data_IF_093760352595
#
_entry.id   IF_093760352595
#
_cell.length_a   1.000
_cell.length_b   1.000
_cell.length_c   1.000
_cell.angle_alpha   90.00
_cell.angle_beta   90.00
_cell.angle_gamma   90.00
#
_symmetry.space_group_name_H-M   'P 1'
#
loop_
_entity.id
_entity.type
_entity.pdbx_description
1 polymer ?
#
# COMPACT_ATOMS: atom_id res chain seq x y z
N UNK A 1 -60.29 14.06 -1.53
CA UNK A 1 -59.14 13.87 -1.60
C UNK A 1 -58.09 15.13 -1.02
N UNK A 2 -58.60 15.18 0.52
CA UNK A 2 -58.10 16.20 1.60
C UNK A 2 -57.66 15.43 2.93
N UNK A 3 -58.12 14.32 3.08
CA UNK A 3 -58.52 13.84 4.74
C UNK A 3 -57.19 12.81 4.63
N UNK A 4 -56.98 12.17 3.43
CA UNK A 4 -55.82 11.60 3.61
C UNK A 4 -54.08 12.46 3.57
N UNK A 5 -54.18 13.29 2.93
CA UNK A 5 -53.50 14.03 3.19
C UNK A 5 -53.30 14.56 4.75
N UNK A 6 -54.06 15.24 5.25
CA UNK A 6 -54.21 16.01 6.38
C UNK A 6 -54.02 14.31 7.20
N UNK A 7 -54.03 12.96 7.17
CA UNK A 7 -53.74 12.16 8.11
C UNK A 7 -51.88 11.90 7.93
N UNK A 8 -51.85 12.21 6.75
CA UNK A 8 -50.46 11.71 6.56
C UNK A 8 -49.69 12.60 7.29
N UNK A 9 -49.74 13.96 6.67
CA UNK A 9 -48.82 15.34 8.09
C UNK A 9 -49.12 15.02 9.21
N UNK A 10 -50.37 14.43 9.96
CA UNK A 10 -50.86 14.04 11.63
C UNK A 10 -49.69 12.92 11.58
N UNK A 11 -49.21 12.04 11.05
CA UNK A 11 -48.00 11.16 11.23
C UNK A 11 -47.25 11.42 11.19
N UNK A 12 -46.72 11.92 10.38
CA UNK A 12 -45.20 13.00 9.84
C UNK A 12 -45.03 13.99 11.24
N UNK A 13 -45.64 14.63 11.73
CA UNK A 13 -45.53 15.43 12.96
C UNK A 13 -45.16 14.53 13.87
N UNK A 14 -46.23 13.58 14.07
CA UNK A 14 -46.22 12.75 15.22
C UNK A 14 -44.70 12.09 15.25
N UNK A 15 -44.36 11.06 14.44
CA UNK A 15 -43.43 10.92 14.49
C UNK A 15 -42.28 11.52 14.24
N UNK A 16 -41.73 12.54 14.43
CA UNK A 16 -41.01 13.38 15.01
C UNK A 16 -39.41 14.18 13.75
N UNK A 17 -40.08 13.76 12.75
CA UNK A 17 -39.09 14.36 11.53
C UNK A 17 -39.27 15.64 11.41
N UNK A 18 -40.07 16.18 11.75
CA UNK A 18 -39.94 17.80 12.09
C UNK A 18 -39.27 18.68 13.29
N UNK A 19 -38.62 18.24 13.66
CA UNK A 19 -38.17 18.87 14.82
C UNK A 19 -36.82 18.53 15.17
N UNK A 20 -35.98 17.69 15.27
CA UNK A 20 -34.95 17.04 15.20
C UNK A 20 -33.15 17.35 14.31
N UNK A 21 -33.98 17.62 12.88
CA UNK A 21 -32.88 17.74 11.76
C UNK A 21 -31.40 18.37 12.01
N UNK A 22 -32.34 20.05 12.37
CA UNK A 22 -31.36 21.14 12.37
C UNK A 22 -30.18 20.95 13.35
N UNK A 23 -30.28 19.99 14.30
CA UNK A 23 -29.30 20.16 15.12
C UNK A 23 -28.45 18.99 15.38
N UNK A 24 -29.19 18.21 14.62
CA UNK A 24 -28.07 16.96 13.98
C UNK A 24 -26.76 16.69 13.68
N UNK A 25 -27.51 17.91 12.38
CA UNK A 25 -26.34 18.29 10.98
C UNK A 25 -25.30 18.91 11.76
N UNK A 26 -25.56 20.17 12.89
CA UNK A 26 -24.53 20.82 13.28
C UNK A 26 -23.45 20.09 14.14
N UNK A 27 -23.90 19.09 15.08
CA UNK A 27 -23.22 18.31 15.36
C UNK A 27 -22.44 17.41 14.64
N UNK A 28 -22.93 16.59 13.89
CA UNK A 28 -22.30 16.16 12.81
C UNK A 28 -21.27 16.84 11.75
N UNK A 29 -21.15 17.93 11.79
CA UNK A 29 -20.25 19.33 11.08
C UNK A 29 -19.46 19.18 12.27
N UNK A 30 -19.40 19.64 13.07
CA UNK A 30 -18.42 19.30 14.18
C UNK A 30 -17.52 18.62 14.94
N UNK A 31 -18.43 17.40 14.32
CA UNK A 31 -17.50 15.79 15.05
C UNK A 31 -16.42 15.69 13.36
N UNK A 32 -17.53 16.00 12.26
CA UNK A 32 -16.11 16.05 10.76
C UNK A 32 -14.92 16.51 11.14
N UNK A 33 -15.74 17.51 11.39
CA UNK A 33 -14.67 18.99 11.46
C UNK A 33 -13.12 18.57 12.66
N UNK A 34 -13.64 18.09 13.92
CA UNK A 34 -13.03 17.85 14.80
C UNK A 34 -11.73 16.53 14.11
N UNK A 35 -12.57 15.57 13.83
CA UNK A 35 -12.09 14.69 12.99
C UNK A 35 -10.75 14.62 12.55
N UNK A 36 -11.02 15.50 10.72
CA UNK A 36 -10.31 15.95 9.85
C UNK A 36 -9.29 16.92 10.65
N UNK A 37 -9.19 17.95 11.80
CA UNK A 37 -8.23 18.69 12.19
C UNK A 37 -7.31 17.59 12.79
N UNK A 38 -7.79 16.99 14.00
CA UNK A 38 -6.80 15.64 14.65
C UNK A 38 -5.95 14.60 13.20
N UNK A 39 -6.76 14.33 12.12
CA UNK A 39 -6.08 13.82 10.88
C UNK A 39 -5.16 14.09 10.38
N UNK A 40 -5.35 15.95 10.04
CA UNK A 40 -4.17 16.59 9.45
C UNK A 40 -2.93 16.84 10.37
N UNK A 41 -3.46 16.89 11.80
CA UNK A 41 -2.24 16.97 12.82
C UNK A 41 -1.29 16.03 13.67
N UNK A 42 -2.34 14.72 13.19
CA UNK A 42 -1.58 13.61 13.04
C UNK A 42 -0.32 12.59 12.07
N UNK A 43 -0.63 13.45 10.77
CA UNK A 43 -0.20 12.93 9.34
C UNK A 43 1.86 13.17 9.86
N UNK A 44 2.29 12.22 10.41
CA UNK A 44 3.71 12.62 10.07
C UNK A 44 4.18 12.63 8.67
N UNK A 45 4.61 13.85 8.55
CA UNK A 45 5.25 13.86 6.94
C UNK A 45 6.40 12.78 6.48
N UNK A 46 6.49 11.23 6.50
CA UNK A 46 7.20 10.38 5.99
C UNK A 46 7.82 10.90 4.54
N UNK A 47 9.57 11.45 5.09
CA UNK A 47 10.10 11.82 3.79
C UNK A 47 9.97 10.46 2.71
N UNK A 48 9.69 11.30 1.39
CA UNK A 48 9.61 10.34 0.33
C UNK A 48 11.22 10.12 -0.05
N UNK A 49 11.67 8.61 0.06
CA UNK A 49 13.15 8.06 -0.23
C UNK A 49 12.68 7.67 -1.44
N UNK A 50 13.64 8.38 -2.73
CA UNK A 50 14.08 7.64 -3.73
C UNK A 50 14.87 6.35 -3.84
N UNK A 51 14.46 4.82 -3.75
CA UNK A 51 15.93 3.94 -4.21
C UNK A 51 16.84 4.67 -4.84
N UNK A 52 17.54 4.12 -4.34
CA UNK A 52 19.70 4.59 -5.04
C UNK A 52 19.40 2.95 -5.29
N UNK A 53 20.11 2.78 -6.52
CA UNK A 53 21.03 1.58 -7.30
C UNK A 53 22.47 1.73 -7.29
N UNK A 54 23.23 1.08 -5.76
CA UNK A 54 24.73 1.62 -6.03
C UNK A 54 25.20 0.66 -6.98
N UNK A 55 25.94 1.33 -8.34
CA UNK A 55 26.48 0.03 -8.93
C UNK A 55 27.77 -0.11 -8.70
N UNK A 56 28.50 -1.28 -8.68
CA UNK A 56 29.59 -1.23 -8.28
C UNK A 56 30.71 -0.53 -9.58
N UNK A 57 31.65 -0.16 -8.61
CA UNK A 57 33.25 0.77 -8.88
C UNK A 57 34.34 -0.51 -9.83
N UNK A 58 34.36 0.35 -10.55
CA UNK A 58 35.46 -0.32 -11.90
C UNK A 58 36.30 -1.31 -11.07
N UNK A 59 36.86 -1.25 -10.01
CA UNK A 59 37.92 -1.88 -9.67
C UNK A 59 37.53 -2.53 -8.56
N UNK A 60 36.26 -2.71 -8.13
CA UNK A 60 35.40 -4.07 -7.28
C UNK A 60 35.21 -5.15 -8.48
N UNK A 61 35.30 -4.97 -9.68
CA UNK A 61 34.85 -5.25 -11.20
C UNK A 61 36.08 -6.16 -11.77
N UNK A 62 37.89 -5.41 -11.38
CA UNK A 62 38.32 -5.84 -12.19
C UNK A 62 38.92 -7.12 -11.34
N UNK A 63 38.38 -7.57 -10.89
CA UNK A 63 39.03 -8.81 -10.13
C UNK A 63 37.48 -9.54 -10.16
N UNK A 64 37.99 -11.06 -10.54
CA UNK A 64 37.19 -12.01 -10.74
C UNK A 64 36.84 -12.69 -9.12
N UNK A 65 35.36 -12.78 -9.24
CA UNK A 65 35.22 -13.06 -7.74
C UNK A 65 35.02 -14.74 -7.24
N UNK A 66 35.56 -15.17 -8.54
CA UNK A 66 36.15 -16.71 -8.08
C UNK A 66 36.73 -17.35 -9.44
N UNK A 67 37.86 -18.27 -9.14
CA UNK A 67 38.84 -18.70 -10.16
C UNK A 67 38.32 -20.23 -10.23
N UNK A 68 37.65 -20.87 -11.46
CA UNK A 68 37.41 -22.24 -11.23
C UNK A 68 38.65 -23.08 -11.90
N UNK A 69 39.69 -23.68 -10.73
CA UNK A 69 40.57 -24.19 -11.02
C UNK A 69 40.39 -25.69 -11.62
N UNK A 70 40.34 -25.98 -12.82
CA UNK A 70 40.86 -27.24 -14.09
C UNK A 70 41.73 -28.27 -14.00
N UNK A 71 41.80 -29.29 -12.72
CA UNK A 71 42.66 -30.04 -12.86
C UNK A 71 42.74 -31.08 -14.47
N UNK A 72 43.83 -30.47 -15.44
CA UNK A 72 43.90 -31.43 -16.73
C UNK A 72 44.84 -32.57 -16.26
N UNK A 73 44.81 -33.70 -16.12
CA UNK A 73 45.59 -34.79 -16.10
C UNK A 73 46.25 -34.77 -17.37
N UNK A 74 47.95 -34.92 -16.90
CA UNK A 74 48.64 -34.41 -18.51
C UNK A 74 48.92 -36.18 -19.18
N UNK A 75 48.89 -36.90 -18.16
CA UNK A 75 49.54 -38.18 -18.71
C UNK A 75 47.59 -39.41 -18.91
N UNK A 76 46.60 -38.44 -18.72
CA UNK A 76 45.12 -39.68 -19.68
C UNK A 76 45.14 -38.83 -20.93
N UNK A 77 44.94 -40.12 -21.69
CA UNK A 77 44.48 -39.84 -23.01
C UNK A 77 43.24 -39.42 -23.06
N UNK A 78 42.90 -38.60 -23.82
CA UNK A 78 41.79 -37.56 -24.17
C UNK A 78 40.43 -39.32 -24.26
N UNK A 79 40.68 -40.08 -25.03
CA UNK A 79 39.33 -41.17 -24.65
C UNK A 79 39.67 -42.24 -23.57
N UNK A 80 40.13 -41.73 -22.63
CA UNK A 80 40.53 -42.49 -21.27
C UNK A 80 38.81 -42.33 -20.69
N UNK A 81 38.28 -41.74 -20.86
CA UNK A 81 36.69 -41.59 -20.49
C UNK A 81 35.40 -42.40 -21.26
N UNK A 82 36.03 -42.62 -22.62
CA UNK A 82 35.05 -43.14 -23.57
C UNK A 82 34.48 -44.65 -23.22
N UNK A 83 33.67 -44.97 -22.91
CA UNK A 83 33.14 -46.36 -22.82
C UNK A 83 33.85 -47.35 -24.27
N UNK A 84 34.22 -48.69 -24.12
CA UNK A 84 34.50 -49.27 -24.94
C UNK A 84 33.07 -49.97 -25.21
N UNK A 85 32.46 -49.88 -26.39
CA UNK A 85 31.97 -50.87 -26.47
C UNK A 85 32.68 -51.52 -27.87
#
# INVERSE_FOLDING_TARGET
MNLLLLLSALISALTGVGGGVRDGQAVQAVAERRATAVAAATVVRTQTIRPVMSLPTLARQAFPTAFVLVFVNPFAPIYASRRRE
#
